data_IF_712907580035
#
_entry.id   IF_712907580035
#
_cell.length_a   1.000
_cell.length_b   1.000
_cell.length_c   1.000
_cell.angle_alpha   90.00
_cell.angle_beta   90.00
_cell.angle_gamma   90.00
#
_symmetry.space_group_name_H-M   'P 1'
#
loop_
_entity.id
_entity.type
_entity.pdbx_description
1 polymer ?
#
# COMPACT_ATOMS: atom_id res chain seq x y z
N UNK A 1 44.63 4.23 12.27
CA UNK A 1 44.45 4.63 13.96
C UNK A 1 43.26 5.59 13.78
N UNK A 2 42.43 5.21 13.68
CA UNK A 2 41.20 6.34 13.68
C UNK A 2 40.45 6.71 15.96
N UNK A 3 40.07 7.55 15.59
CA UNK A 3 39.86 8.13 17.33
C UNK A 3 37.93 8.43 17.45
N UNK A 4 37.73 7.47 18.21
CA UNK A 4 36.44 7.58 18.19
C UNK A 4 36.38 8.10 19.71
N UNK A 5 35.40 9.40 20.15
CA UNK A 5 34.97 9.48 20.92
C UNK A 5 36.76 9.65 22.10
N UNK A 6 37.25 10.33 21.59
CA UNK A 6 38.75 10.10 22.30
C UNK A 6 39.91 9.18 22.38
N UNK A 7 39.50 8.07 21.80
CA UNK A 7 39.69 6.27 22.37
C UNK A 7 40.51 6.43 20.58
N UNK A 8 41.92 5.91 20.85
CA UNK A 8 42.45 5.45 19.80
C UNK A 8 42.01 3.78 19.50
N UNK A 9 41.13 3.90 18.12
CA UNK A 9 41.15 2.53 17.67
C UNK A 9 42.02 2.01 16.38
N UNK A 10 42.51 0.91 16.67
CA UNK A 10 43.32 0.44 15.46
C UNK A 10 42.57 -0.18 14.21
N UNK A 11 42.17 -0.07 12.96
CA UNK A 11 41.13 -0.32 12.02
C UNK A 11 41.70 -1.70 11.45
N UNK A 12 41.15 -2.50 11.36
CA UNK A 12 41.44 -4.22 11.87
C UNK A 12 40.73 -4.74 10.07
N UNK A 13 39.69 -4.09 9.60
CA UNK A 13 39.14 -4.25 8.20
C UNK A 13 38.23 -3.34 8.36
N UNK A 14 37.78 -3.18 6.32
CA UNK A 14 36.35 -2.43 6.14
C UNK A 14 35.80 -3.17 5.60
N UNK A 15 34.49 -3.06 6.02
CA UNK A 15 33.39 -3.84 5.63
C UNK A 15 32.46 -3.90 3.81
N UNK A 16 32.46 -4.53 3.35
CA UNK A 16 31.55 -4.43 2.36
C UNK A 16 30.36 -3.49 1.98
N UNK A 17 30.06 -2.56 1.27
CA UNK A 17 29.30 -1.82 1.29
C UNK A 17 27.77 -2.76 0.83
N UNK A 18 26.88 -2.26 1.76
CA UNK A 18 25.06 -3.00 1.91
C UNK A 18 24.64 -2.60 1.16
N UNK A 19 24.59 -0.82 1.31
CA UNK A 19 23.69 0.51 0.91
C UNK A 19 22.30 0.82 1.98
N UNK A 20 21.58 1.04 1.10
CA UNK A 20 20.42 1.54 2.07
C UNK A 20 19.44 0.24 2.16
N UNK A 21 18.31 0.06 3.11
CA UNK A 21 17.64 -0.82 3.89
C UNK A 21 16.33 -0.53 2.84
N UNK A 22 15.14 -1.40 3.04
CA UNK A 22 13.93 -1.04 2.94
C UNK A 22 12.89 -0.15 2.79
N UNK A 23 13.93 0.46 4.31
CA UNK A 23 13.34 1.14 4.77
C UNK A 23 13.73 3.08 4.34
N UNK A 24 14.67 3.17 4.02
CA UNK A 24 15.77 4.09 3.52
C UNK A 24 16.67 4.53 4.19
N UNK A 25 17.34 3.62 5.19
CA UNK A 25 18.24 4.01 6.09
C UNK A 25 19.38 3.74 5.67
N UNK A 26 20.61 3.91 5.86
CA UNK A 26 21.78 3.77 5.22
C UNK A 26 23.00 2.47 6.37
N UNK A 27 22.99 1.63 5.72
CA UNK A 27 23.46 0.35 6.44
C UNK A 27 25.05 0.30 6.73
N UNK A 28 25.49 1.61 6.08
CA UNK A 28 27.07 1.70 5.77
C UNK A 28 27.65 2.40 6.41
N UNK A 29 26.99 3.13 7.29
CA UNK A 29 27.21 3.80 8.65
C UNK A 29 27.03 3.08 10.04
N UNK A 30 28.22 2.25 9.89
CA UNK A 30 28.66 1.36 11.30
C UNK A 30 29.67 1.01 11.36
N UNK A 31 29.97 1.34 12.37
CA UNK A 31 31.41 1.02 13.31
C UNK A 31 31.27 -0.10 14.09
N UNK A 32 32.24 -1.72 13.86
CA UNK A 32 31.93 -2.97 14.81
C UNK A 32 33.44 -2.33 15.66
N UNK A 33 32.65 -2.83 16.87
CA UNK A 33 34.18 -3.05 17.90
C UNK A 33 33.69 -4.21 19.03
N UNK A 34 34.70 -4.50 19.46
CA UNK A 34 34.51 -5.37 20.72
C UNK A 34 33.40 -5.24 21.58
N UNK A 35 33.14 -5.86 21.42
CA UNK A 35 31.44 -5.23 23.34
C UNK A 35 32.54 -5.10 24.18
N UNK A 36 33.18 -5.58 24.81
CA UNK A 36 33.95 -5.33 26.24
C UNK A 36 34.72 -3.98 26.17
N UNK A 37 34.85 -3.32 24.59
CA UNK A 37 35.61 -1.65 24.96
C UNK A 37 34.65 -0.88 24.46
N UNK A 38 33.43 -1.05 24.16
CA UNK A 38 32.07 -0.36 23.87
C UNK A 38 31.15 -0.21 25.04
N UNK A 39 31.40 -1.22 25.20
CA UNK A 39 30.68 -1.18 27.24
C UNK A 39 31.45 -0.30 28.28
N UNK A 40 32.91 -0.84 28.39
CA UNK A 40 33.47 -0.10 29.17
C UNK A 40 34.27 1.27 28.99
N UNK A 41 34.43 1.38 27.62
CA UNK A 41 35.05 2.39 27.36
C UNK A 41 34.52 3.65 26.17
N UNK A 42 33.37 3.19 25.93
CA UNK A 42 32.30 3.96 24.80
C UNK A 42 31.29 4.26 25.91
N UNK A 43 30.38 3.30 26.26
CA UNK A 43 29.20 3.64 26.69
C UNK A 43 29.09 3.64 28.43
N UNK A 44 30.66 3.24 29.10
CA UNK A 44 30.45 3.62 30.80
C UNK A 44 29.17 2.37 31.12
N UNK A 45 28.70 1.23 31.03
CA UNK A 45 28.00 0.12 31.27
C UNK A 45 28.47 -1.19 31.70
N UNK A 46 27.93 -1.30 32.56
CA UNK A 46 28.09 -2.59 33.22
C UNK A 46 26.98 -3.77 32.96
N UNK A 47 26.22 -3.32 31.92
CA UNK A 47 24.78 -4.21 31.08
C UNK A 47 25.04 -4.36 29.80
N UNK A 48 24.29 -5.20 29.15
CA UNK A 48 24.04 -5.50 27.28
C UNK A 48 23.13 -4.89 27.48
N UNK A 49 22.62 -3.75 26.72
CA UNK A 49 21.34 -2.93 26.07
C UNK A 49 20.36 -3.74 25.05
N UNK A 50 20.85 -4.88 24.64
CA UNK A 50 20.32 -5.99 24.06
C UNK A 50 21.41 -7.13 23.38
N UNK A 51 20.39 -7.94 23.11
CA UNK A 51 20.83 -9.53 22.93
C UNK A 51 20.22 -10.03 21.41
N UNK A 52 20.82 -10.81 20.68
CA UNK A 52 20.32 -10.91 19.35
C UNK A 52 20.30 -12.37 19.45
N UNK A 53 19.80 -13.07 19.02
CA UNK A 53 19.41 -14.81 19.14
C UNK A 53 18.69 -15.13 17.78
N UNK A 54 19.22 -16.22 17.20
CA UNK A 54 18.40 -16.85 16.22
C UNK A 54 18.28 -18.32 16.27
N UNK A 55 16.83 -18.74 16.20
CA UNK A 55 16.36 -19.88 16.79
C UNK A 55 16.85 -21.07 15.34
N UNK A 56 17.06 -22.24 15.65
CA UNK A 56 17.32 -22.96 14.39
C UNK A 56 15.94 -23.48 13.21
N UNK A 57 15.47 -23.13 13.44
CA UNK A 57 14.22 -23.08 12.29
C UNK A 57 13.15 -22.48 13.20
N UNK A 58 12.53 -21.95 12.61
CA UNK A 58 11.39 -20.94 12.60
C UNK A 58 9.88 -21.86 13.74
N UNK A 59 10.09 -22.45 13.54
CA UNK A 59 9.06 -23.44 14.44
C UNK A 59 9.38 -23.49 15.79
N UNK A 60 10.29 -23.14 16.00
CA UNK A 60 10.89 -23.28 17.53
C UNK A 60 11.43 -21.83 18.11
N UNK A 61 10.95 -21.06 17.67
CA UNK A 61 11.37 -19.71 17.59
C UNK A 61 10.25 -19.43 18.94
N UNK A 62 9.21 -19.57 19.37
CA UNK A 62 8.21 -19.43 20.71
C UNK A 62 8.57 -20.28 21.78
N UNK A 63 9.44 -21.42 21.08
CA UNK A 63 10.47 -22.54 22.55
C UNK A 63 11.19 -21.56 22.47
N UNK A 64 12.22 -21.34 21.81
CA UNK A 64 13.10 -20.40 22.29
C UNK A 64 12.95 -19.24 23.31
N UNK A 65 12.10 -18.76 22.56
CA UNK A 65 11.57 -16.96 23.48
C UNK A 65 10.91 -17.79 25.15
N UNK A 66 10.42 -18.64 25.46
CA UNK A 66 10.06 -19.40 26.46
C UNK A 66 11.18 -19.78 27.18
N UNK A 67 12.22 -20.33 26.84
CA UNK A 67 13.66 -20.57 27.04
C UNK A 67 14.38 -19.75 27.66
N UNK A 68 14.64 -18.42 26.75
CA UNK A 68 15.12 -17.23 26.77
C UNK A 68 14.34 -16.49 28.25
N UNK A 69 13.08 -16.46 28.09
CA UNK A 69 12.24 -16.17 29.60
C UNK A 69 12.73 -16.69 30.45
N UNK A 70 12.72 -18.06 30.65
CA UNK A 70 13.23 -18.63 31.87
C UNK A 70 14.51 -17.89 32.99
N UNK A 71 15.64 -18.16 31.20
CA UNK A 71 16.81 -17.89 31.72
C UNK A 71 17.33 -17.05 32.44
N UNK A 72 16.54 -15.86 31.60
CA UNK A 72 16.13 -14.00 32.19
C UNK A 72 15.74 -14.38 33.78
N UNK A 73 14.56 -14.39 33.60
CA UNK A 73 14.21 -14.46 35.18
C UNK A 73 14.90 -14.88 36.39
N UNK A 74 15.67 -16.17 36.13
CA UNK A 74 16.29 -16.78 36.97
C UNK A 74 17.51 -16.60 37.39
N UNK A 75 17.82 -15.05 35.81
CA UNK A 75 19.26 -14.61 36.43
C UNK A 75 18.95 -12.82 36.98
N UNK A 76 18.08 -12.34 36.93
CA UNK A 76 17.42 -11.37 37.24
C UNK A 76 16.87 -11.66 38.67
N UNK A 77 16.64 -12.68 38.78
CA UNK A 77 16.31 -13.23 40.35
C UNK A 77 14.39 -12.85 40.46
N UNK A 78 13.96 -12.74 39.51
CA UNK A 78 12.45 -12.20 39.19
C UNK A 78 12.02 -13.88 40.35
N UNK A 79 10.53 -13.61 40.17
CA UNK A 79 9.34 -14.02 40.56
C UNK A 79 9.19 -15.65 39.91
N UNK A 80 9.20 -17.15 40.59
CA UNK A 80 8.27 -17.48 39.28
C UNK A 80 7.00 -17.06 38.70
N UNK A 81 6.84 -17.33 37.68
CA UNK A 81 5.33 -16.64 36.93
C UNK A 81 4.41 -17.48 37.30
N UNK A 82 3.32 -17.85 38.34
CA UNK A 82 2.52 -17.84 38.54
C UNK A 82 1.17 -16.98 37.51
N UNK A 83 0.93 -18.08 36.42
CA UNK A 83 -0.18 -17.16 35.67
C UNK A 83 0.15 -15.62 35.30
N UNK A 84 -0.95 -15.68 33.70
CA UNK A 84 -0.75 -14.34 33.06
C UNK A 84 -0.52 -13.12 33.46
N UNK A 85 -0.29 -12.69 34.98
CA UNK A 85 0.13 -11.58 35.48
C UNK A 85 1.58 -11.40 35.16
N UNK A 86 2.50 -12.30 34.87
CA UNK A 86 3.49 -12.27 35.33
C UNK A 86 4.70 -11.47 33.76
N UNK A 87 3.97 -11.13 32.35
CA UNK A 87 4.61 -10.50 31.73
C UNK A 87 5.05 -9.50 32.19
N UNK A 88 4.26 -8.67 32.70
CA UNK A 88 3.94 -7.20 33.26
C UNK A 88 5.26 -6.87 34.02
N UNK A 89 5.44 -8.02 34.70
CA UNK A 89 6.66 -7.81 36.11
C UNK A 89 7.83 -8.16 35.77
N UNK A 90 8.30 -7.86 34.27
CA UNK A 90 9.72 -8.50 33.85
C UNK A 90 10.17 -7.07 33.59
N UNK A 91 11.72 -7.55 34.23
CA UNK A 91 12.51 -5.74 33.50
C UNK A 91 12.93 -6.00 32.11
N UNK A 92 13.40 -6.71 31.04
CA UNK A 92 13.47 -7.60 29.85
C UNK A 92 12.23 -7.25 28.73
N UNK A 93 12.64 -6.99 27.81
CA UNK A 93 11.34 -7.01 26.78
C UNK A 93 11.68 -8.25 25.22
N UNK A 94 11.14 -9.28 25.28
CA UNK A 94 11.71 -10.09 24.13
C UNK A 94 10.80 -9.77 23.04
N UNK A 95 11.08 -9.55 21.71
CA UNK A 95 10.94 -9.38 20.45
C UNK A 95 11.10 -10.40 19.68
N UNK A 96 10.35 -11.17 18.96
CA UNK A 96 10.76 -11.89 17.73
C UNK A 96 10.46 -11.34 16.05
N UNK A 97 11.05 -11.75 15.25
CA UNK A 97 10.94 -10.95 14.56
C UNK A 97 9.87 -11.06 13.20
N UNK A 98 9.04 -12.32 13.91
CA UNK A 98 7.77 -12.33 13.20
C UNK A 98 6.86 -11.25 14.22
N UNK A 99 6.93 -11.05 15.60
CA UNK A 99 6.01 -10.26 16.28
C UNK A 99 6.37 -8.84 15.41
N UNK A 100 7.79 -8.39 14.85
CA UNK A 100 8.31 -7.38 14.38
C UNK A 100 7.60 -6.74 12.92
N UNK A 101 7.50 -7.95 12.29
CA UNK A 101 6.90 -7.68 10.94
C UNK A 101 5.32 -8.24 11.13
N UNK A 102 4.70 -8.52 11.92
CA UNK A 102 3.28 -8.24 12.12
C UNK A 102 2.81 -7.28 12.66
N UNK A 103 3.49 -6.24 13.19
CA UNK A 103 3.32 -5.19 13.80
C UNK A 103 3.15 -4.09 12.41
N UNK A 104 4.39 -4.08 11.87
CA UNK A 104 4.57 -3.31 10.23
C UNK A 104 3.38 -3.74 9.06
N UNK A 105 3.53 -5.28 9.39
CA UNK A 105 2.01 -5.38 8.20
C UNK A 105 1.02 -4.79 9.17
N UNK A 106 0.63 -4.74 10.21
CA UNK A 106 -0.75 -4.24 10.51
C UNK A 106 -0.84 -2.43 10.34
N UNK A 107 0.38 -1.83 10.21
CA UNK A 107 0.21 -0.68 10.01
C UNK A 107 0.39 -0.45 8.48
N UNK A 108 0.58 -1.29 8.02
CA UNK A 108 0.84 -1.15 6.14
C UNK A 108 -0.56 -1.63 5.67
N UNK A 109 -1.27 -2.54 6.59
CA UNK A 109 -2.59 -2.48 6.22
C UNK A 109 -3.29 -1.85 6.32
N UNK A 110 -3.28 -1.18 7.38
CA UNK A 110 -4.09 0.47 8.10
C UNK A 110 -4.14 1.34 6.95
N UNK A 111 -2.88 1.81 6.35
CA UNK A 111 -2.13 2.57 5.41
C UNK A 111 -3.18 2.49 3.92
N UNK A 112 -3.05 0.77 3.97
CA UNK A 112 -3.56 0.51 2.07
C UNK A 112 -5.33 0.59 2.25
N UNK A 113 -5.69 0.38 3.55
CA UNK A 113 -7.34 0.48 3.51
C UNK A 113 -7.59 2.24 3.33
N UNK A 114 -6.77 2.83 4.36
CA UNK A 114 -7.10 3.76 4.37
C UNK A 114 -7.23 4.83 2.94
N UNK A 115 -5.58 4.39 1.85
CA UNK A 115 -5.36 4.78 0.85
C UNK A 115 -6.88 4.29 -0.02
N UNK A 116 -6.80 3.28 -0.04
CA UNK A 116 -8.01 2.51 -1.19
C UNK A 116 -9.73 3.28 -0.29
N UNK A 117 -10.12 3.95 0.84
CA UNK A 117 -11.02 4.57 0.70
C UNK A 117 -10.91 5.82 -0.14
N UNK A 118 -10.06 6.67 -0.04
CA UNK A 118 -9.44 7.92 -0.48
C UNK A 118 -9.72 7.75 -2.02
N UNK A 119 -9.39 6.48 -2.77
CA UNK A 119 -9.33 6.32 -4.00
C UNK A 119 -10.59 6.04 -3.75
N UNK A 120 -11.62 4.87 -3.42
CA UNK A 120 -12.92 4.50 -3.22
C UNK A 120 -14.07 6.30 -3.68
N UNK A 121 -13.82 6.81 -2.92
CA UNK A 121 -14.32 8.17 -2.77
C UNK A 121 -14.25 9.07 -4.12
N UNK A 122 -12.45 9.14 -4.63
CA UNK A 122 -12.50 9.78 -5.45
C UNK A 122 -13.39 8.81 -6.83
N UNK A 123 -13.31 7.95 -6.86
CA UNK A 123 -13.39 6.89 -8.10
C UNK A 123 -15.15 7.20 -8.31
N UNK A 124 -15.92 7.53 -6.89
CA UNK A 124 -17.06 7.73 -7.58
C UNK A 124 -17.44 8.93 -7.46
N UNK A 125 -16.51 9.45 -7.08
CA UNK A 125 -16.62 11.30 -7.50
C UNK A 125 -16.41 11.35 -9.38
N UNK A 126 -15.17 10.59 -9.75
CA UNK A 126 -15.15 10.63 -11.09
C UNK A 126 -16.03 9.65 -11.48
N UNK A 127 -16.75 8.95 -11.37
CA UNK A 127 -18.00 8.23 -12.46
C UNK A 127 -19.38 9.11 -11.93
N UNK A 128 -19.45 10.12 -11.06
CA UNK A 128 -20.75 10.90 -11.51
C UNK A 128 -19.96 11.94 -12.46
N UNK A 129 -18.86 12.67 -12.67
CA UNK A 129 -18.18 13.48 -13.80
C UNK A 129 -18.73 13.09 -14.48
N UNK A 130 -18.27 11.43 -14.95
CA UNK A 130 -18.79 10.39 -16.30
C UNK A 130 -20.66 10.49 -16.37
N UNK A 131 -21.18 10.05 -15.40
CA UNK A 131 -22.47 10.33 -15.73
C UNK A 131 -23.53 11.26 -16.20
N UNK A 132 -22.39 12.27 -15.55
CA UNK A 132 -23.29 14.07 -16.00
C UNK A 132 -22.72 14.40 -17.33
N UNK A 133 -21.09 13.97 -18.19
CA UNK A 133 -21.13 14.34 -18.82
C UNK A 133 -21.73 13.32 -19.87
N UNK A 134 -22.30 11.91 -19.60
CA UNK A 134 -23.16 11.23 -20.44
C UNK A 134 -24.66 12.15 -20.22
N UNK A 135 -24.97 12.52 -19.36
CA UNK A 135 -26.61 12.84 -19.59
C UNK A 135 -26.66 14.12 -20.19
N UNK A 136 -25.32 14.91 -20.21
CA UNK A 136 -25.39 16.24 -20.61
C UNK A 136 -25.21 15.45 -22.95
N UNK A 137 -24.74 14.61 -23.25
CA UNK A 137 -24.52 14.23 -24.76
C UNK A 137 -25.96 13.60 -24.65
N UNK A 138 -26.89 13.05 -23.92
CA UNK A 138 -27.93 12.72 -24.20
C UNK A 138 -28.70 13.67 -24.36
N UNK A 139 -28.82 14.52 -23.47
CA UNK A 139 -30.08 15.93 -23.96
C UNK A 139 -29.86 16.66 -24.65
N UNK A 140 -28.57 16.62 -25.68
CA UNK A 140 -27.87 17.43 -26.40
C UNK A 140 -28.38 16.70 -28.12
N UNK A 141 -27.82 15.01 -27.97
CA UNK A 141 -29.01 14.31 -29.26
C UNK A 141 -29.87 13.72 -29.05
N UNK A 142 -30.30 14.36 -28.04
CA UNK A 142 -32.56 13.88 -27.92
C UNK A 142 -32.90 13.98 -29.13
N UNK A 143 -32.89 15.16 -29.88
CA UNK A 143 -33.64 14.58 -31.72
C UNK A 143 -33.19 13.61 -32.30
N UNK A 144 -31.64 13.31 -32.40
CA UNK A 144 -31.18 12.58 -33.43
C UNK A 144 -31.34 10.76 -32.93
N UNK A 145 -31.45 11.09 -31.19
CA UNK A 145 -31.76 9.46 -30.59
C UNK A 145 -33.39 9.31 -31.51
N UNK A 146 -34.15 10.61 -30.82
CA UNK A 146 -35.72 10.31 -31.71
C UNK A 146 -35.67 9.73 -33.52
N UNK A 147 -34.61 10.53 -34.01
CA UNK A 147 -34.95 10.04 -35.49
C UNK A 147 -34.59 8.50 -35.54
N UNK A 148 -33.50 8.11 -35.40
CA UNK A 148 -33.48 6.73 -34.94
C UNK A 148 -34.13 5.63 -34.69
N UNK A 149 -34.57 6.31 -33.33
CA UNK A 149 -36.14 5.32 -33.15
C UNK A 149 -37.24 4.85 -34.30
N UNK A 150 -37.54 6.32 -34.35
CA UNK A 150 -38.23 6.35 -35.51
C UNK A 150 -37.91 5.97 -37.01
N UNK A 151 -36.81 5.80 -37.35
CA UNK A 151 -36.65 4.37 -38.61
C UNK A 151 -36.30 2.95 -37.98
N UNK A 152 -36.58 2.80 -36.75
CA UNK A 152 -36.96 1.74 -36.58
C UNK A 152 -35.37 0.90 -35.67
N UNK A 153 -35.14 1.90 -34.99
CA UNK A 153 -33.65 1.03 -34.09
C UNK A 153 -34.76 0.96 -32.09
N UNK A 154 -34.17 -0.13 -32.19
CA UNK A 154 -34.61 -0.74 -30.76
C UNK A 154 -34.05 0.03 -29.53
N UNK A 155 -34.56 0.68 -28.73
CA UNK A 155 -34.10 0.99 -27.19
C UNK A 155 -32.53 0.24 -26.90
N UNK A 156 -32.58 -0.78 -26.79
CA UNK A 156 -31.41 -1.86 -26.77
C UNK A 156 -30.06 -1.32 -27.39
N UNK A 157 -30.75 -0.69 -28.89
CA UNK A 157 -29.62 -0.53 -30.07
C UNK A 157 -28.69 0.96 -28.96
N UNK A 158 -29.65 1.74 -29.22
CA UNK A 158 -29.39 2.48 -28.33
C UNK A 158 -28.46 2.79 -26.21
N UNK A 159 -29.19 2.09 -25.63
CA UNK A 159 -28.77 1.40 -25.05
C UNK A 159 -27.07 1.24 -24.75
N UNK A 160 -26.97 0.21 -25.65
CA UNK A 160 -25.52 -0.49 -26.14
C UNK A 160 -25.03 0.71 -26.80
N UNK A 161 -24.70 1.67 -27.40
CA UNK A 161 -24.27 2.65 -27.70
C UNK A 161 -23.73 3.41 -26.94
N UNK A 162 -24.65 3.95 -25.75
CA UNK A 162 -24.13 4.96 -24.67
C UNK A 162 -23.65 4.19 -24.08
N UNK A 163 -23.86 2.97 -23.67
CA UNK A 163 -22.94 2.45 -23.07
C UNK A 163 -21.42 1.89 -23.46
N UNK A 164 -21.25 1.65 -24.49
CA UNK A 164 -19.59 1.37 -24.89
C UNK A 164 -19.46 2.90 -24.72
N UNK A 165 -19.98 3.87 -25.05
CA UNK A 165 -19.16 5.59 -25.26
C UNK A 165 -19.20 5.65 -24.07
N UNK A 166 -19.68 5.21 -22.81
CA UNK A 166 -19.22 5.17 -21.40
C UNK A 166 -17.99 4.58 -20.78
N UNK A 167 -18.03 3.40 -21.78
CA UNK A 167 -16.87 2.31 -20.96
C UNK A 167 -15.46 2.88 -21.88
N UNK A 168 -15.59 3.22 -23.23
CA UNK A 168 -14.24 4.27 -24.13
C UNK A 168 -14.06 5.24 -23.11
N UNK A 169 -14.73 6.09 -22.48
CA UNK A 169 -14.20 7.42 -21.61
C UNK A 169 -13.45 6.84 -20.56
N UNK A 170 -13.77 5.68 -20.05
CA UNK A 170 -13.98 5.57 -18.70
C UNK A 170 -12.34 4.95 -18.94
N UNK A 171 -12.24 3.87 -19.71
CA UNK A 171 -11.17 3.29 -20.48
C UNK A 171 -10.04 3.91 -20.96
N UNK A 172 -10.00 4.77 -21.75
CA UNK A 172 -9.00 5.77 -22.11
C UNK A 172 -8.73 6.69 -20.97
N UNK A 173 -9.93 6.91 -20.06
CA UNK A 173 -9.22 7.67 -18.38
C UNK A 173 -8.54 6.50 -17.72
N UNK A 174 -8.98 5.54 -17.49
CA UNK A 174 -8.42 4.79 -17.32
C UNK A 174 -6.47 4.37 -17.63
N UNK A 175 -6.56 4.34 -18.73
CA UNK A 175 -5.14 4.19 -19.08
C UNK A 175 -4.17 5.34 -19.01
N UNK A 176 -4.89 6.45 -19.18
CA UNK A 176 -4.19 7.96 -18.68
C UNK A 176 -3.57 7.73 -17.64
N UNK A 177 -4.57 7.31 -17.01
CA UNK A 177 -4.52 7.25 -15.63
C UNK A 177 -3.07 6.23 -14.71
N UNK A 178 -3.21 5.23 -15.50
CA UNK A 178 -2.34 4.48 -15.39
C UNK A 178 -0.76 4.66 -15.94
N UNK A 179 -0.54 5.54 -16.71
CA UNK A 179 0.49 5.78 -17.65
C UNK A 179 1.00 7.07 -16.00
N UNK A 180 -0.03 8.08 -16.21
CA UNK A 180 0.68 8.69 -14.76
C UNK A 180 1.04 8.21 -13.54
N UNK A 181 0.38 7.10 -13.20
CA UNK A 181 0.49 6.22 -12.13
C UNK A 181 2.00 5.70 -12.04
N UNK A 182 2.15 5.31 -12.98
CA UNK A 182 3.26 4.16 -13.46
C UNK A 182 4.48 5.36 -13.35
N UNK A 183 4.37 6.47 -14.47
CA UNK A 183 5.10 7.69 -14.34
C UNK A 183 5.71 8.17 -13.17
N UNK A 184 4.80 8.57 -12.08
CA UNK A 184 4.70 9.06 -10.64
C UNK A 184 5.48 8.20 -10.20
N UNK A 185 5.46 7.36 -9.80
CA UNK A 185 6.10 5.76 -9.45
C UNK A 185 7.65 5.91 -9.95
N UNK A 186 8.05 5.80 -10.93
CA UNK A 186 9.15 6.06 -11.08
C UNK A 186 9.89 7.32 -11.16
N UNK A 187 9.11 8.37 -11.23
CA UNK A 187 9.90 10.04 -10.53
C UNK A 187 10.61 9.84 -9.26
N UNK A 188 9.49 8.86 -8.06
CA UNK A 188 9.59 8.58 -6.91
C UNK A 188 10.71 8.06 -6.94
N UNK A 189 11.09 7.03 -7.78
CA UNK A 189 11.76 6.25 -7.41
C UNK A 189 13.52 6.78 -7.69
N UNK A 190 13.30 7.49 -8.90
CA UNK A 190 14.62 8.38 -9.37
C UNK A 190 15.21 9.69 -8.27
N UNK A 191 14.05 10.33 -7.80
CA UNK A 191 14.37 11.08 -7.03
C UNK A 191 14.64 10.84 -5.12
N UNK A 192 13.62 10.09 -4.85
CA UNK A 192 13.97 9.66 -3.46
C UNK A 192 14.75 8.52 -3.09
N UNK A 193 15.30 7.93 -4.33
CA UNK A 193 15.75 6.06 -4.19
C UNK A 193 14.89 4.99 -3.32
N UNK A 194 13.99 5.64 -3.64
CA UNK A 194 12.87 4.51 -2.96
C UNK A 194 12.74 3.52 -3.16
N UNK A 195 12.93 1.78 -2.72
CA UNK A 195 12.57 0.50 -3.84
C UNK A 195 11.24 0.69 -4.17
N UNK A 196 10.79 1.00 -5.65
CA UNK A 196 9.02 1.05 -5.72
C UNK A 196 9.28 -0.18 -6.64
N UNK A 197 8.05 -1.42 -6.37
CA UNK A 197 7.90 -2.43 -7.05
C UNK A 197 6.36 -2.44 -7.71
N UNK A 198 6.27 -2.14 -8.65
CA UNK A 198 4.82 -2.31 -9.21
C UNK A 198 4.46 -3.65 -9.91
N UNK A 199 3.65 -3.76 -8.86
CA UNK A 199 2.45 -5.50 -9.33
C UNK A 199 1.77 -5.05 -10.64
N UNK A 200 2.00 -5.90 -12.13
CA UNK A 200 1.45 -6.26 -12.69
C UNK A 200 -0.22 -6.30 -12.73
N UNK A 201 -0.44 -7.13 -11.81
CA UNK A 201 -1.84 -7.56 -10.66
C UNK A 201 -2.62 -5.57 -11.20
N UNK A 202 -1.76 -4.68 -10.04
CA UNK A 202 -2.13 -3.62 -9.86
C UNK A 202 -3.24 -2.79 -11.19
N UNK A 203 -2.20 -3.00 -12.09
CA UNK A 203 -3.02 -2.81 -13.64
C UNK A 203 -3.92 -3.12 -14.26
N UNK A 204 -3.85 -4.45 -14.34
CA UNK A 204 -5.10 -5.12 -14.42
C UNK A 204 -6.20 -4.52 -13.45
N UNK A 205 -6.10 -4.85 -12.03
CA UNK A 205 -7.39 -4.22 -11.11
C UNK A 205 -7.60 -2.67 -11.48
N UNK A 206 -6.87 -2.16 -11.93
CA UNK A 206 -6.89 -0.52 -11.96
C UNK A 206 -7.97 -0.61 -13.25
N UNK A 207 -7.69 -1.30 -15.07
CA UNK A 207 -8.56 -1.07 -15.72
C UNK A 207 -9.87 -1.74 -15.42
N UNK A 208 -9.78 -3.21 -14.76
CA UNK A 208 -11.30 -4.03 -14.35
C UNK A 208 -11.77 -2.85 -13.65
N UNK A 209 -11.66 -2.38 -12.18
CA UNK A 209 -12.08 -0.76 -11.71
C UNK A 209 -12.69 0.18 -12.45
N UNK A 210 -11.90 0.40 -13.82
CA UNK A 210 -12.20 1.68 -14.54
C UNK A 210 -13.30 1.35 -15.15
N UNK A 211 -13.36 0.27 -15.96
CA UNK A 211 -14.37 -0.36 -16.57
C UNK A 211 -15.80 -0.60 -15.94
N UNK A 212 -15.60 -1.28 -14.61
CA UNK A 212 -16.69 -1.01 -13.93
C UNK A 212 -17.24 -0.31 -13.68
N UNK A 213 -16.64 1.34 -13.64
CA UNK A 213 -17.19 2.70 -12.95
C UNK A 213 -17.79 3.33 -14.22
N UNK A 214 -17.03 3.37 -15.81
CA UNK A 214 -17.93 3.33 -16.88
C UNK A 214 -19.53 2.59 -17.41
N UNK A 215 -19.32 1.05 -16.74
CA UNK A 215 -20.89 0.42 -16.79
C UNK A 215 -21.48 1.01 -16.52
N UNK A 216 -21.39 1.18 -14.69
CA UNK A 216 -22.00 1.64 -13.39
C UNK A 216 -22.62 2.53 -13.70
N UNK A 217 -21.80 3.73 -13.78
CA UNK A 217 -21.92 5.12 -14.02
C UNK A 217 -22.84 5.82 -15.68
N UNK A 218 -22.43 5.07 -16.28
CA UNK A 218 -22.87 5.23 -17.65
C UNK A 218 -24.17 4.38 -17.95
N UNK A 219 -24.52 3.36 -17.39
CA UNK A 219 -25.47 2.59 -16.95
C UNK A 219 -27.36 3.38 -17.06
N UNK A 220 -27.45 3.71 -16.03
CA UNK A 220 -28.29 5.19 -16.00
C UNK A 220 -28.76 6.12 -17.11
N UNK A 221 -27.60 7.21 -17.44
CA UNK A 221 -27.89 8.14 -18.50
C UNK A 221 -28.18 7.30 -20.12
N UNK A 222 -27.72 5.79 -20.07
CA UNK A 222 -27.82 5.56 -21.34
C UNK A 222 -29.31 4.89 -21.25
N UNK A 223 -29.79 4.30 -20.38
CA UNK A 223 -31.09 3.26 -19.88
C UNK A 223 -32.24 4.66 -20.09
N UNK A 224 -32.09 6.02 -19.48
CA UNK A 224 -32.55 7.18 -20.18
C UNK A 224 -32.61 7.08 -21.59
N UNK A 225 -31.95 7.49 -22.31
CA UNK A 225 -32.00 7.45 -23.75
C UNK A 225 -32.39 6.38 -24.31
N UNK A 226 -32.47 4.99 -24.16
CA UNK A 226 -33.22 4.19 -25.07
C UNK A 226 -34.92 3.95 -24.38
N UNK A 227 -35.14 5.25 -23.42
CA UNK A 227 -36.32 4.99 -22.95
C UNK A 227 -37.06 6.47 -23.43
N UNK A 228 -36.47 7.04 -24.26
CA UNK A 228 -37.57 8.22 -25.08
C UNK A 228 -38.56 7.82 -25.88
N UNK A 229 -39.30 8.30 -25.57
CA UNK A 229 -40.10 8.44 -27.03
C UNK A 229 -40.00 9.33 -28.06
N UNK A 230 -40.11 8.43 -29.35
CA UNK A 230 -39.86 8.75 -30.20
C UNK A 230 -40.13 10.26 -30.90
N UNK A 231 -42.00 10.54 -30.73
CA UNK A 231 -42.55 11.78 -31.00
C UNK A 231 -42.08 12.94 -30.55
N UNK A 232 -41.91 12.80 -28.92
CA UNK A 232 -41.63 13.81 -27.81
C UNK A 232 -40.18 14.41 -28.39
N UNK A 233 -39.24 13.20 -28.73
CA UNK A 233 -38.00 13.52 -28.53
C UNK A 233 -37.75 13.79 -30.02
N UNK A 234 -38.01 14.29 -31.27
CA UNK A 234 -38.38 15.08 -32.25
C UNK A 234 -38.86 16.53 -31.95
N UNK A 235 -39.74 16.75 -31.40
CA UNK A 235 -40.29 17.81 -30.95
C UNK A 235 -39.41 18.94 -29.77
N UNK A 236 -38.64 18.11 -29.43
CA UNK A 236 -37.89 18.75 -28.61
C UNK A 236 -36.66 19.75 -28.99
N UNK A 237 -36.85 21.26 -28.78
CA UNK A 237 -35.81 22.22 -28.88
C UNK A 237 -34.93 22.54 -28.10
#
# INVERSE_FOLDING_TARGET
VVRFNSIPFRVIGVLKKKGYNSMGMDQDDLVLAPYTTVMKRILAQTYLGGITCSAITEDLTQKAIDEITMVLRRNHKLKEATDTQAADDDDFNIRSQEELASMMNSTTDMMTILLGCVAGISLIVGGIGIMNIMYVSVTERTREIGLRMSVGARGVDILNQFLIEAILLSVTGGLIGVAFGVGASYAVKLVAHWPIFIQPWSIVMSFAVCTFTGVFFGWYPAKKAAQLDPIEAIRYE
#
